data_IF_171785096959
#
_entry.id   IF_171785096959
#
_cell.length_a   1.000
_cell.length_b   1.000
_cell.length_c   1.000
_cell.angle_alpha   90.00
_cell.angle_beta   90.00
_cell.angle_gamma   90.00
#
_symmetry.space_group_name_H-M   'P 1'
#
loop_
_entity.id
_entity.type
_entity.pdbx_description
1 polymer ?
#
# COMPACT_ATOMS: atom_id res chain seq x y z
N UNK A 1 1.57 -7.55 13.45
CA UNK A 1 0.50 -6.94 13.27
C UNK A 1 0.03 -6.44 11.85
N UNK A 2 -1.34 -6.76 11.28
CA UNK A 2 -1.86 -6.37 10.17
C UNK A 2 -1.73 -4.94 9.86
N UNK A 3 -1.23 -4.10 9.11
CA UNK A 3 -1.65 -2.52 8.85
C UNK A 3 -1.91 -2.47 7.65
N UNK A 4 -2.95 -1.90 7.53
CA UNK A 4 -3.79 -2.23 6.06
C UNK A 4 -4.22 -0.53 5.81
N UNK A 5 -3.59 -0.30 4.70
CA UNK A 5 -3.98 1.35 4.12
C UNK A 5 -4.05 1.35 2.76
N UNK A 6 -4.64 2.55 2.23
CA UNK A 6 -4.64 3.08 1.04
C UNK A 6 -3.79 3.76 0.21
N UNK A 7 -3.11 4.15 -0.78
CA UNK A 7 -2.49 4.55 -1.53
C UNK A 7 -2.88 6.11 -2.57
N UNK A 8 -2.62 7.17 -2.50
CA UNK A 8 -2.97 8.13 -3.34
C UNK A 8 -1.48 8.66 -4.36
N UNK A 9 -1.72 9.62 -4.39
CA UNK A 9 -0.43 10.25 -4.83
C UNK A 9 0.38 10.58 -3.62
N UNK A 10 0.62 10.55 -2.84
CA UNK A 10 1.28 11.01 -1.95
C UNK A 10 1.66 9.73 -0.60
N UNK A 11 2.76 9.92 -0.27
CA UNK A 11 3.16 8.22 0.73
C UNK A 11 2.91 9.28 2.07
N UNK A 12 2.93 10.49 2.28
CA UNK A 12 3.69 11.01 3.32
C UNK A 12 2.42 10.55 4.72
N UNK A 13 1.09 10.19 4.40
CA UNK A 13 0.31 10.15 5.36
C UNK A 13 0.71 8.39 5.70
N UNK A 14 0.56 7.93 5.03
CA UNK A 14 1.14 6.41 4.70
C UNK A 14 2.44 6.11 6.15
N UNK A 15 2.96 6.76 5.60
CA UNK A 15 4.55 6.73 6.64
C UNK A 15 4.54 7.35 7.99
N UNK A 16 3.70 8.63 8.23
CA UNK A 16 3.39 9.05 9.44
C UNK A 16 2.24 7.95 10.10
N UNK A 17 1.58 7.02 9.41
CA UNK A 17 0.73 6.38 10.51
C UNK A 17 1.21 5.04 10.70
N UNK A 18 2.72 4.66 9.78
CA UNK A 18 3.03 3.55 10.28
C UNK A 18 4.71 4.10 11.37
N UNK A 19 5.08 5.11 11.13
CA UNK A 19 5.93 5.51 12.18
C UNK A 19 5.34 5.70 13.66
N UNK A 20 3.88 6.01 13.65
CA UNK A 20 3.38 6.35 14.81
C UNK A 20 2.65 4.87 15.63
N UNK A 21 3.04 3.84 14.87
CA UNK A 21 2.46 2.40 15.33
C UNK A 21 4.31 1.62 15.42
N UNK A 22 4.86 2.29 15.60
CA UNK A 22 6.09 1.48 15.89
C UNK A 22 6.43 0.18 15.08
N UNK A 23 6.59 0.24 13.81
CA UNK A 23 6.20 -1.00 12.87
C UNK A 23 7.81 -1.93 13.22
N UNK A 24 7.51 -2.84 12.94
CA UNK A 24 8.48 -4.09 13.62
C UNK A 24 8.66 -5.01 11.80
N UNK A 25 9.86 -6.02 11.96
CA UNK A 25 10.36 -6.74 10.55
C UNK A 25 8.43 -7.97 10.59
N UNK A 26 8.19 -8.17 11.64
CA UNK A 26 7.60 -9.06 11.56
C UNK A 26 6.04 -8.80 11.23
N UNK A 27 5.84 -7.39 11.20
CA UNK A 27 4.43 -7.18 10.54
C UNK A 27 3.93 -6.72 9.65
N UNK A 28 2.87 -7.41 8.92
CA UNK A 28 2.80 -7.29 7.45
C UNK A 28 1.79 -6.17 7.09
N UNK A 29 2.39 -5.04 5.92
CA UNK A 29 1.54 -4.41 5.38
C UNK A 29 0.83 -4.34 4.01
N UNK A 30 -0.66 -4.19 4.51
CA UNK A 30 -1.44 -4.13 2.86
C UNK A 30 -1.41 -3.25 2.51
N UNK A 31 -1.40 -2.65 1.01
CA UNK A 31 -1.76 -1.61 0.24
C UNK A 31 -2.69 -1.73 -0.45
N UNK A 32 -4.08 -1.33 -0.25
CA UNK A 32 -4.73 -1.48 -1.14
C UNK A 32 -4.88 -0.29 -2.36
N UNK A 33 -4.75 -0.68 -3.41
CA UNK A 33 -4.13 0.15 -4.95
C UNK A 33 -5.72 0.08 -5.17
N UNK A 34 -6.66 1.50 -5.99
CA UNK A 34 -7.06 1.65 -6.99
C UNK A 34 -7.13 1.08 -8.26
N UNK A 35 -7.87 0.16 -8.92
CA UNK A 35 -7.86 -0.33 -10.49
C UNK A 35 -7.24 0.92 -11.18
N UNK A 36 -6.50 0.25 -11.89
CA UNK A 36 -5.41 1.50 -13.36
C UNK A 36 -3.95 2.27 -12.11
N UNK A 37 -3.95 1.89 -11.13
CA UNK A 37 -2.77 2.56 -10.38
C UNK A 37 -1.62 2.38 -11.30
N UNK A 38 -1.53 1.15 -11.36
CA UNK A 38 0.11 0.83 -12.29
C UNK A 38 0.25 1.66 -13.85
N UNK A 39 -1.17 2.35 -14.04
CA UNK A 39 -0.96 3.08 -15.09
C UNK A 39 -0.53 5.19 -14.67
N UNK A 40 -0.86 5.30 -14.17
CA UNK A 40 -0.59 6.22 -12.70
C UNK A 40 0.79 6.66 -12.77
N UNK A 41 1.67 7.33 -13.23
CA UNK A 41 3.54 7.49 -12.50
C UNK A 41 3.35 8.07 -11.35
N UNK A 42 2.22 8.83 -10.82
CA UNK A 42 2.43 9.63 -9.54
C UNK A 42 1.66 8.53 -8.74
N UNK A 43 0.94 7.85 -8.90
CA UNK A 43 0.59 6.83 -7.90
C UNK A 43 1.85 5.83 -8.01
N UNK A 44 2.55 5.52 -8.88
CA UNK A 44 3.26 4.32 -9.00
C UNK A 44 4.43 4.54 -8.05
N UNK A 45 4.62 6.31 -8.18
CA UNK A 45 5.72 6.94 -7.55
C UNK A 45 5.94 6.81 -6.27
N UNK A 46 4.39 7.14 -5.94
CA UNK A 46 4.16 7.29 -4.21
C UNK A 46 4.49 5.55 -3.88
N UNK A 47 3.81 4.78 -4.07
CA UNK A 47 3.92 3.17 -3.31
C UNK A 47 5.89 2.95 -3.59
N UNK A 48 6.56 3.23 -4.47
CA UNK A 48 8.03 3.01 -4.91
C UNK A 48 8.40 3.88 -3.76
N UNK A 49 7.83 5.08 -3.80
CA UNK A 49 8.86 5.67 -2.45
C UNK A 49 8.41 5.25 -1.21
N UNK A 50 6.92 4.63 -1.04
CA UNK A 50 6.76 4.39 0.54
C UNK A 50 7.40 3.26 0.73
N UNK A 51 7.55 1.85 -0.09
CA UNK A 51 8.09 0.78 0.06
C UNK A 51 9.67 0.45 0.09
N UNK A 52 10.55 1.58 -0.96
CA UNK A 52 11.73 2.32 -0.20
C UNK A 52 12.14 2.68 1.15
N UNK A 53 10.92 3.73 1.92
CA UNK A 53 11.60 4.24 2.95
C UNK A 53 11.48 3.33 4.22
N UNK A 54 10.09 1.84 3.83
CA UNK A 54 9.96 1.21 5.03
C UNK A 54 10.30 -0.37 5.17
N UNK A 55 11.02 -0.61 3.86
CA UNK A 55 11.58 -2.11 3.50
C UNK A 55 12.91 -2.45 4.59
N UNK A 56 12.98 -1.71 5.16
CA UNK A 56 14.30 -2.01 6.33
C UNK A 56 13.46 -2.31 7.48
N UNK A 57 12.24 -1.87 7.58
CA UNK A 57 11.69 -1.96 8.58
C UNK A 57 10.12 -2.81 8.48
N UNK A 58 9.56 -3.88 8.11
CA UNK A 58 8.81 -4.25 7.76
C UNK A 58 9.23 -5.28 6.00
N UNK A 59 9.28 -6.63 6.49
CA UNK A 59 9.64 -7.54 5.60
C UNK A 59 8.40 -8.26 4.59
N UNK A 60 7.33 -7.56 5.00
CA UNK A 60 6.14 -8.02 3.89
C UNK A 60 5.46 -7.03 3.73
N UNK A 61 5.24 -6.98 2.49
CA UNK A 61 4.15 -5.71 1.81
C UNK A 61 4.06 -6.50 0.80
N UNK A 62 2.52 -6.38 1.16
CA UNK A 62 1.48 -6.76 0.18
C UNK A 62 0.46 -5.51 -0.86
N UNK A 63 0.30 -5.84 -1.85
CA UNK A 63 -0.23 -4.44 -2.71
C UNK A 63 -1.70 -5.23 -4.02
N UNK A 64 -2.55 -4.66 -3.24
CA UNK A 64 -3.87 -5.21 -4.07
C UNK A 64 -4.76 -4.36 -4.51
N UNK A 65 -4.60 -4.44 -5.77
CA UNK A 65 -5.48 -3.91 -7.21
C UNK A 65 -6.74 -3.59 -6.73
N UNK A 66 -7.93 -2.86 -6.64
CA UNK A 66 -9.38 -2.75 -6.04
C UNK A 66 -10.03 -2.24 -7.25
N UNK A 67 -10.73 -2.50 -7.94
CA UNK A 67 -11.65 -2.19 -8.66
C UNK A 67 -13.01 -1.66 -7.89
N UNK A 68 -13.29 -0.08 -7.78
CA UNK A 68 -14.74 0.39 -7.28
C UNK A 68 -15.67 1.23 -7.72
N UNK A 69 -15.62 0.51 -9.32
CA UNK A 69 -16.49 0.77 -9.83
C UNK A 69 -18.16 0.25 -9.75
N UNK A 70 -18.12 -1.08 -9.11
CA UNK A 70 -19.33 -1.19 -8.42
C UNK A 70 -19.18 -1.41 -7.00
N UNK A 71 -20.37 -1.87 -5.94
CA UNK A 71 -20.25 -1.86 -5.00
C UNK A 71 -20.18 -3.31 -4.21
N UNK A 72 -19.38 -4.15 -5.20
CA UNK A 72 -18.51 -5.04 -5.02
C UNK A 72 -17.29 -4.81 -5.08
N UNK A 73 -16.74 -5.75 -4.03
CA UNK A 73 -15.17 -5.67 -4.03
C UNK A 73 -14.78 -6.74 -4.95
N UNK A 74 -14.01 -6.55 -6.19
CA UNK A 74 -13.56 -7.90 -7.23
C UNK A 74 -12.61 -8.48 -6.67
N UNK A 75 -12.83 -9.90 -6.25
CA UNK A 75 -11.98 -11.09 -6.05
C UNK A 75 -10.32 -11.00 -6.51
N UNK A 76 -9.16 -10.62 -5.58
CA UNK A 76 -8.12 -11.29 -5.89
C UNK A 76 -7.71 -11.01 -6.86
N UNK A 77 -6.31 -10.18 -7.41
CA UNK A 77 -5.92 -10.12 -8.54
C UNK A 77 -4.63 -10.50 -8.19
N UNK A 78 -4.36 -11.58 -7.92
CA UNK A 78 -2.95 -12.62 -7.83
C UNK A 78 -1.86 -12.77 -9.04
N UNK A 79 -1.15 -12.10 -9.32
CA UNK A 79 0.33 -12.62 -10.51
C UNK A 79 1.46 -12.66 -9.52
#
# INVERSE_FOLDING_TARGET
MIYLLTLGYDEKFAIRFLLRRSISKNDILVVVLARGYSNDEKAVKAFNNLSSLIEKSIERIEAYEVDYSSDRPMKEVSK
#
